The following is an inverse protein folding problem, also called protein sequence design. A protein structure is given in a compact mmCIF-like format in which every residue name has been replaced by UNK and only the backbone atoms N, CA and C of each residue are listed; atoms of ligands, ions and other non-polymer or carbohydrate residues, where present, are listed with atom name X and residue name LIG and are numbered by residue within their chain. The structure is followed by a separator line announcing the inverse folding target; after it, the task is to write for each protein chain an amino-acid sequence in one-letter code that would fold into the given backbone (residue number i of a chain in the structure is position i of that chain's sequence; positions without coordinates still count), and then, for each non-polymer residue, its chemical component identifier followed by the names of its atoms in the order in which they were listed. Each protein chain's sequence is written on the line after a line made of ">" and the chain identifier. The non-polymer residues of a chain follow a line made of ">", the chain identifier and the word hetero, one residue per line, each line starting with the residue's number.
data_IF_194932392766
#
_entry.id   IF_194932392766
#
_cell.length_a   1.000
_cell.length_b   1.000
_cell.length_c   1.000
_cell.angle_alpha   90.00
_cell.angle_beta   90.00
_cell.angle_gamma   90.00
#
_symmetry.space_group_name_H-M   'P 1'
#
loop_
_entity.id
_entity.type
_entity.pdbx_description
1 polymer ?
#
# COMPACT_ATOMS: atom_id res chain seq x y z
N UNK A 1 -14.88 -20.65 9.99
CA UNK A 1 -14.66 -19.20 9.47
C UNK A 1 -14.72 -19.07 8.33
N UNK A 2 -14.84 -18.44 7.44
CA UNK A 2 -14.83 -18.08 6.02
C UNK A 2 -13.52 -16.95 5.43
N UNK A 3 -13.16 -16.59 4.97
CA UNK A 3 -11.96 -16.57 4.36
C UNK A 3 -12.40 -16.23 2.96
N UNK A 4 -12.25 -14.68 2.95
CA UNK A 4 -12.21 -14.31 1.42
C UNK A 4 -10.95 -13.27 0.92
N UNK A 5 -10.59 -13.84 -0.51
CA UNK A 5 -8.47 -13.70 -0.84
C UNK A 5 -8.75 -12.68 -2.37
N UNK A 6 -8.22 -11.47 -1.70
CA UNK A 6 -8.54 -10.31 -2.72
C UNK A 6 -6.67 -10.16 -2.71
N UNK A 7 -6.79 -9.55 -3.93
CA UNK A 7 -5.21 -8.72 -4.89
C UNK A 7 -5.94 -7.21 -4.96
N UNK A 8 -4.92 -6.29 -5.24
CA UNK A 8 -4.80 -5.27 -5.44
C UNK A 8 -3.00 -5.20 -6.52
N UNK A 9 -3.27 -3.96 -7.41
CA UNK A 9 -2.29 -3.64 -7.85
C UNK A 9 -2.76 -1.96 -7.90
N UNK A 10 -2.67 -1.55 -9.76
CA UNK A 10 -3.69 -0.13 -9.55
C UNK A 10 -5.04 -0.65 -9.72
N UNK A 11 -5.42 -1.82 -10.11
CA UNK A 11 -7.12 -2.56 -9.50
C UNK A 11 -7.07 -3.15 -8.80
N UNK A 12 -8.10 -3.52 -8.07
CA UNK A 12 -8.65 -4.03 -7.21
C UNK A 12 -9.16 -5.86 -7.93
N UNK A 13 -8.86 -6.39 -7.26
CA UNK A 13 -9.12 -7.87 -7.92
C UNK A 13 -9.51 -8.80 -6.64
N UNK A 14 -10.85 -9.45 -6.99
CA UNK A 14 -11.85 -10.48 -6.21
C UNK A 14 -11.17 -11.94 -6.73
N UNK A 15 -10.17 -12.41 -5.60
CA UNK A 15 -10.17 -13.73 -6.16
C UNK A 15 -10.85 -14.91 -5.99
N UNK A 16 -11.33 -15.06 -4.46
CA UNK A 16 -12.52 -15.29 -4.07
C UNK A 16 -13.27 -14.45 -2.79
N UNK A 17 -14.81 -14.49 -2.84
CA UNK A 17 -15.35 -13.90 -1.91
C UNK A 17 -15.12 -15.01 -0.61
N UNK A 18 -15.64 -14.77 0.81
CA UNK A 18 -15.70 -15.73 1.99
C UNK A 18 -16.51 -16.62 2.05
N UNK A 19 -15.51 -17.51 1.38
CA UNK A 19 -15.87 -19.10 1.55
C UNK A 19 -15.21 -20.21 2.59
N UNK A 20 -15.78 -21.20 2.94
CA UNK A 20 -15.52 -22.18 3.98
C UNK A 20 -14.91 -23.44 3.22
N UNK A 21 -14.44 -23.08 1.67
CA UNK A 21 -13.81 -24.33 0.82
C UNK A 21 -12.50 -23.72 0.30
N UNK A 22 -11.77 -24.77 2.03
CA UNK A 22 -10.47 -24.56 2.46
C UNK A 22 -9.61 -24.81 1.09
N UNK A 23 -9.98 -26.05 0.21
CA UNK A 23 -9.59 -26.95 -0.72
C UNK A 23 -9.48 -25.86 -2.04
N UNK A 24 -10.27 -24.99 -2.19
CA UNK A 24 -10.86 -24.21 -3.38
C UNK A 24 -9.69 -23.23 -3.38
N UNK A 25 -9.51 -22.65 -2.14
CA UNK A 25 -9.21 -21.50 -1.38
C UNK A 25 -7.38 -21.58 -1.08
N UNK A 26 -6.60 -22.87 -0.81
CA UNK A 26 -6.13 -23.51 -1.18
C UNK A 26 -5.22 -23.43 -2.83
N UNK A 27 -6.23 -23.76 -3.82
CA UNK A 27 -5.68 -23.72 -4.90
C UNK A 27 -5.95 -22.64 -5.65
N UNK A 28 -6.24 -21.62 -5.14
CA UNK A 28 -6.06 -19.87 -5.69
C UNK A 28 -5.54 -19.62 -5.04
N UNK A 29 -5.26 -19.49 -3.87
CA UNK A 29 -3.31 -18.95 -3.32
C UNK A 29 -2.25 -19.59 -4.27
N UNK A 30 -2.21 -20.54 -4.02
CA UNK A 30 -1.35 -21.57 -5.24
C UNK A 30 -1.11 -20.70 -6.27
N UNK A 31 -2.16 -19.87 -7.06
CA UNK A 31 -1.36 -19.38 -8.20
C UNK A 31 -2.00 -17.77 -8.29
N UNK A 32 -1.90 -17.28 -7.09
CA UNK A 32 -1.26 -15.78 -6.66
C UNK A 32 0.43 -15.44 -7.18
N UNK A 33 0.07 -14.85 -8.54
CA UNK A 33 1.60 -13.92 -8.92
C UNK A 33 1.95 -12.94 -8.82
N UNK A 34 2.09 -12.92 -7.32
CA UNK A 34 3.00 -11.61 -7.20
C UNK A 34 4.40 -11.10 -8.29
N UNK A 35 4.36 -11.29 -9.08
CA UNK A 35 5.06 -10.84 -10.15
C UNK A 35 4.34 -10.30 -11.50
N UNK A 36 3.37 -10.28 -11.75
CA UNK A 36 2.26 -10.22 -12.79
C UNK A 36 3.20 -8.48 -13.21
N UNK A 37 2.99 -8.39 -14.81
CA UNK A 37 3.61 -6.83 -14.78
C UNK A 37 2.03 -6.07 -14.98
N UNK A 38 1.70 -5.46 -13.49
CA UNK A 38 0.81 -4.52 -13.46
C UNK A 38 1.96 -3.49 -13.15
N UNK A 39 2.15 -2.29 -13.15
CA UNK A 39 2.87 -1.73 -12.66
C UNK A 39 2.31 -0.15 -11.77
N UNK A 40 1.98 -1.38 -10.44
CA UNK A 40 2.16 0.04 -9.36
C UNK A 40 1.35 -0.79 -8.29
N UNK A 41 1.42 0.20 -7.52
CA UNK A 41 0.53 -0.36 -6.32
C UNK A 41 -0.26 0.97 -5.62
N UNK A 42 -1.44 1.02 -5.63
CA UNK A 42 -2.65 1.84 -4.94
C UNK A 42 -3.40 1.05 -4.06
N UNK A 43 -2.49 1.55 -2.94
CA UNK A 43 -2.88 1.34 -1.35
C UNK A 43 -4.54 1.75 -1.65
N UNK A 44 -4.74 2.78 -1.56
CA UNK A 44 -5.66 4.10 -1.52
C UNK A 44 -6.88 3.17 -2.28
N UNK A 45 -7.03 2.90 -3.58
CA UNK A 45 -7.68 2.47 -4.11
C UNK A 45 -7.76 1.01 -3.71
N UNK A 46 -7.11 0.16 -3.27
CA UNK A 46 -7.28 -1.40 -2.85
C UNK A 46 -7.90 -1.29 -1.72
N UNK A 47 -7.72 -0.37 -0.59
CA UNK A 47 -8.33 -0.52 0.60
C UNK A 47 -9.61 -0.36 0.81
N UNK A 48 -9.96 1.02 -0.17
CA UNK A 48 -11.16 1.45 -0.41
C UNK A 48 -12.53 0.71 -1.21
N UNK A 49 -11.44 -0.04 -2.20
CA UNK A 49 -12.65 -1.36 -2.98
C UNK A 49 -12.45 -2.22 -2.08
N UNK A 50 -11.63 -2.96 -0.92
CA UNK A 50 -11.75 -4.12 0.21
C UNK A 50 -12.88 -3.51 1.09
N UNK A 51 -12.77 -2.08 1.65
CA UNK A 51 -14.17 -1.47 2.90
C UNK A 51 -15.28 -1.58 1.45
N UNK A 52 -15.51 -1.60 0.63
CA UNK A 52 -16.53 -1.46 -0.46
C UNK A 52 -17.20 -3.12 -0.41
N UNK A 53 -16.14 -4.32 -0.75
CA UNK A 53 -16.58 -5.42 -0.63
C UNK A 53 -16.54 -6.49 0.62
N UNK A 54 -16.26 -5.87 1.63
CA UNK A 54 -16.63 -6.21 3.51
C UNK A 54 -17.96 -5.38 3.50
N UNK A 55 -18.85 -6.35 4.28
CA UNK A 55 -20.13 -6.05 5.13
C UNK A 55 -19.82 -5.73 6.33
N UNK A 56 -20.75 -5.03 6.98
CA UNK A 56 -20.58 -4.37 8.17
C UNK A 56 -20.22 -5.91 9.72
N UNK A 57 -19.08 -5.36 10.24
CA UNK A 57 -18.43 -6.66 11.45
C UNK A 57 -19.98 -7.05 12.51
N UNK A 58 -20.01 -7.91 12.60
CA UNK A 58 -20.79 -8.69 13.43
C UNK A 58 -19.66 -7.92 14.77
N UNK A 59 -20.69 -8.67 16.23
CA UNK A 59 -20.07 -9.58 17.49
C UNK A 59 -19.43 -10.49 17.87
N UNK A 60 -19.68 -11.61 16.86
CA UNK A 60 -19.33 -12.84 16.85
C UNK A 60 -20.25 -13.70 17.62
N UNK A 61 -21.01 -13.36 18.49
CA UNK A 61 -22.51 -14.04 18.99
C UNK A 61 -22.80 -14.84 18.32
N UNK A 62 -23.16 -15.10 16.69
CA UNK A 62 -23.66 -16.01 15.89
C UNK A 62 -23.05 -16.32 14.49
N UNK A 63 -23.56 -16.82 13.80
CA UNK A 63 -23.27 -17.22 12.35
C UNK A 63 -23.36 -15.96 11.55
N UNK A 64 -24.58 -15.37 11.75
CA UNK A 64 -25.70 -14.49 11.32
C UNK A 64 -24.79 -12.86 11.59
N UNK A 65 -24.03 -12.91 12.62
CA UNK A 65 -23.30 -11.80 12.99
C UNK A 65 -21.46 -11.51 13.34
N UNK A 66 -20.98 -12.11 12.08
CA UNK A 66 -20.05 -12.57 12.18
C UNK A 66 -18.60 -11.51 12.68
N UNK A 67 -17.73 -11.52 13.44
CA UNK A 67 -16.27 -11.13 13.34
C UNK A 67 -15.76 -11.07 12.21
N UNK A 68 -15.18 -10.00 11.55
CA UNK A 68 -14.42 -9.75 10.50
C UNK A 68 -12.88 -9.35 10.86
N UNK A 69 -12.25 -10.05 10.32
CA UNK A 69 -10.47 -9.86 10.72
C UNK A 69 -10.10 -9.39 9.19
N UNK A 70 -9.54 -8.09 8.78
CA UNK A 70 -9.06 -8.06 7.56
C UNK A 70 -7.47 -8.63 8.02
N UNK A 71 -6.59 -8.77 7.20
CA UNK A 71 -4.95 -9.13 6.57
C UNK A 71 -4.48 -8.24 5.60
N UNK A 72 -4.08 -7.11 5.98
CA UNK A 72 -3.44 -6.06 4.91
C UNK A 72 -2.07 -6.84 4.60
N UNK A 73 -1.54 -6.75 3.81
CA UNK A 73 -0.09 -7.28 3.70
C UNK A 73 0.36 -6.95 2.50
N UNK A 74 1.70 -6.26 2.73
CA UNK A 74 2.59 -5.11 1.53
C UNK A 74 3.66 -4.59 2.03
N UNK A 75 4.29 -4.42 1.17
CA UNK A 75 5.74 -3.64 1.64
C UNK A 75 5.79 -2.44 2.09
N UNK A 76 4.62 -1.64 1.65
CA UNK A 76 4.19 0.09 2.19
C UNK A 76 4.79 0.63 1.32
N UNK A 77 4.86 0.79 0.19
CA UNK A 77 5.11 1.35 -0.30
C UNK A 77 3.97 1.67 -1.39
N UNK A 78 3.65 2.75 -2.01
CA UNK A 78 2.59 2.98 -3.33
C UNK A 78 2.63 3.87 -3.64
N UNK A 79 2.57 4.01 -5.18
CA UNK A 79 3.01 5.43 -6.34
C UNK A 79 0.99 4.75 -6.83
N UNK A 80 0.42 5.79 -6.21
CA UNK A 80 -1.16 5.93 -6.74
C UNK A 80 -0.63 7.03 -8.20
N UNK A 81 -1.31 5.91 -8.77
CA UNK A 81 -1.36 6.37 -10.51
C UNK A 81 -2.93 7.07 -10.61
N UNK A 82 -3.52 7.08 -9.88
CA UNK A 82 -4.82 7.50 -9.74
C UNK A 82 -4.57 9.18 -10.46
N UNK A 83 -5.29 9.64 -11.73
CA UNK A 83 -5.00 10.90 -12.07
C UNK A 83 -5.68 11.33 -11.17
N UNK A 84 -4.52 12.30 -10.66
CA UNK A 84 -4.43 13.50 -9.83
C UNK A 84 -4.87 15.03 -11.12
N UNK A 85 -5.98 14.50 -11.90
CA UNK A 85 -6.28 15.66 -12.17
C UNK A 85 -6.28 16.91 -11.53
N UNK A 86 -5.78 17.76 -12.13
CA UNK A 86 -6.11 19.47 -11.99
C UNK A 86 -7.27 19.21 -11.33
N UNK A 87 -8.42 19.53 -11.63
CA UNK A 87 -9.66 19.76 -10.97
C UNK A 87 -9.35 18.87 -9.64
N UNK A 88 -9.27 17.77 -9.45
CA UNK A 88 -9.06 16.77 -7.93
C UNK A 88 -8.90 17.53 -6.80
N UNK A 89 -7.65 17.84 -6.60
CA UNK A 89 -6.49 18.68 -6.16
C UNK A 89 -7.26 19.98 -5.55
N UNK A 90 -8.51 20.21 -5.69
CA UNK A 90 -8.98 21.47 -4.64
C UNK A 90 -9.97 21.04 -3.78
N UNK A 91 -10.17 19.75 -4.36
CA UNK A 91 -10.78 19.00 -3.26
C UNK A 91 -10.37 17.57 -2.20
N UNK A 92 -9.17 17.14 -2.68
CA UNK A 92 -8.01 16.17 -2.21
C UNK A 92 -7.41 17.01 -1.01
N UNK A 93 -6.71 18.10 -1.67
CA UNK A 93 -6.55 18.85 -0.51
C UNK A 93 -6.40 19.17 1.22
N UNK A 94 -8.70 19.22 0.66
CA UNK A 94 -9.02 19.55 2.12
C UNK A 94 -9.20 18.29 3.00
N UNK A 95 -9.15 17.04 2.13
CA UNK A 95 -9.44 15.55 2.80
C UNK A 95 -8.76 14.83 2.86
N UNK A 96 -7.31 15.35 2.69
CA UNK A 96 -6.25 14.72 3.31
C UNK A 96 -5.45 15.53 3.61
N UNK A 97 -4.59 15.50 5.10
CA UNK A 97 -4.02 16.12 5.82
C UNK A 97 -2.84 16.56 5.18
N UNK A 98 -2.26 17.56 4.83
CA UNK A 98 -1.00 17.71 4.26
C UNK A 98 -0.03 16.98 5.18
N UNK A 99 0.40 15.80 3.71
CA UNK A 99 1.91 15.16 4.29
C UNK A 99 2.93 15.85 3.87
N UNK A 100 3.66 16.12 5.09
CA UNK A 100 4.87 16.89 5.43
C UNK A 100 5.80 15.93 4.65
N UNK A 101 6.38 16.26 3.04
CA UNK A 101 7.07 15.81 2.10
C UNK A 101 6.77 15.15 0.75
N UNK A 102 5.63 14.78 0.44
CA UNK A 102 5.33 14.72 -0.92
C UNK A 102 5.63 15.71 -1.85
N UNK A 103 6.47 14.50 -2.85
CA UNK A 103 7.42 15.72 -3.97
C UNK A 103 6.48 15.16 -5.34
N UNK A 104 5.98 15.45 -5.97
CA UNK A 104 5.78 15.22 -7.48
C UNK A 104 6.53 15.81 -8.59
N UNK A 105 6.82 14.41 -9.10
CA UNK A 105 7.61 14.72 -10.38
C UNK A 105 7.19 14.61 -11.95
N UNK A 106 7.25 15.66 -12.96
CA UNK A 106 6.31 15.26 -13.95
C UNK A 106 7.82 13.99 -14.76
N UNK A 107 7.53 13.27 -15.25
CA UNK A 107 8.32 12.14 -15.90
C UNK A 107 8.96 12.27 -17.25
N UNK A 108 8.85 13.55 -18.04
CA UNK A 108 9.63 13.58 -19.18
C UNK A 108 10.28 14.75 -19.23
N UNK A 109 11.78 14.10 -18.86
CA UNK A 109 13.03 15.12 -19.46
C UNK A 109 12.55 14.93 -21.52
N UNK A 110 13.06 15.99 -22.02
CA UNK A 110 13.04 16.05 -23.24
C UNK A 110 14.27 14.80 -23.68
N UNK A 111 13.99 13.85 -25.05
CA UNK A 111 14.82 12.89 -25.03
C UNK A 111 16.26 12.97 -25.56
N UNK A 112 16.76 14.13 -25.44
CA UNK A 112 17.96 14.44 -25.85
C UNK A 112 18.59 15.26 -24.52
N UNK A 113 18.14 15.50 -23.41
CA UNK A 113 19.01 16.30 -22.60
C UNK A 113 19.82 15.34 -21.48
N UNK A 114 21.54 15.60 -22.00
CA UNK A 114 22.42 15.01 -21.31
C UNK A 114 22.65 14.67 -19.55
N UNK A 115 23.39 13.85 -19.25
CA UNK A 115 23.35 13.35 -18.01
C UNK A 115 22.97 14.01 -16.62
N UNK A 116 22.03 13.36 -15.98
CA UNK A 116 20.91 13.68 -14.96
C UNK A 116 21.89 14.34 -13.75
N UNK A 117 21.57 15.79 -13.62
CA UNK A 117 22.05 15.84 -12.14
C UNK A 117 21.55 16.14 -11.39
N UNK A 118 21.33 15.78 -10.32
CA UNK A 118 20.33 15.51 -9.36
C UNK A 118 20.60 17.80 -8.87
N UNK A 119 19.26 17.87 -8.79
CA UNK A 119 19.34 19.44 -7.84
C UNK A 119 20.15 19.53 -6.67
N UNK A 120 21.00 19.13 -6.41
CA UNK A 120 22.07 20.12 -5.06
C UNK A 120 21.40 21.28 -4.37
N UNK A 121 20.02 20.92 -3.65
CA UNK A 121 19.89 22.53 -3.25
C UNK A 121 18.48 22.26 -2.22
N UNK A 122 19.28 22.67 -1.03
CA UNK A 122 17.93 22.81 0.12
C UNK A 122 16.13 22.17 0.66
N UNK A 123 16.14 21.09 1.53
CA UNK A 123 14.41 20.50 1.64
C UNK A 123 13.79 21.50 1.99
N UNK A 124 13.49 22.92 1.16
CA UNK A 124 12.77 23.73 1.57
C UNK A 124 11.16 23.65 0.83
N UNK A 125 10.19 22.84 1.57
CA UNK A 125 9.06 22.75 1.34
C UNK A 125 8.57 23.56 0.20
N UNK A 126 8.44 22.91 -1.23
CA UNK A 126 6.86 23.75 -2.02
C UNK A 126 6.61 23.43 -2.64
N UNK A 127 5.27 23.76 -2.34
CA UNK A 127 3.96 22.46 -2.96
C UNK A 127 4.40 22.36 -4.39
N UNK A 128 3.62 21.27 -4.91
CA UNK A 128 3.42 21.04 -6.05
C UNK A 128 3.31 22.17 -7.00
N UNK A 129 4.14 22.33 -8.13
CA UNK A 129 3.90 23.50 -9.05
C UNK A 129 3.46 23.17 -10.22
N UNK A 130 2.35 23.46 -11.08
CA UNK A 130 1.73 22.68 -12.42
C UNK A 130 3.11 23.44 -13.24
N UNK A 131 3.30 22.51 -14.36
CA UNK A 131 4.28 23.33 -15.43
C UNK A 131 3.49 24.13 -15.94
N UNK A 132 4.12 25.55 -15.43
CA UNK A 132 3.10 26.51 -16.64
C UNK A 132 3.53 26.61 -17.98
N UNK A 133 4.11 25.38 -18.85
CA UNK A 133 4.84 26.06 -20.03
C UNK A 133 4.45 24.40 -21.02
N UNK A 134 2.99 24.22 -21.18
CA UNK A 134 2.75 23.89 -22.08
C UNK A 134 0.90 23.37 -22.38
N UNK A 135 0.24 24.46 -23.07
CA UNK A 135 -1.28 24.37 -22.87
C UNK A 135 -1.45 23.16 -23.70
N UNK A 136 -1.40 21.96 -23.96
CA UNK A 136 -1.38 21.11 -25.31
C UNK A 136 -1.06 19.65 -25.04
N UNK A 137 -0.61 19.07 -23.66
CA UNK A 137 -0.66 17.59 -22.97
C UNK A 137 -2.07 17.66 -21.94
N UNK A 138 -3.09 17.22 -22.53
CA UNK A 138 -4.01 16.26 -21.51
C UNK A 138 -3.35 15.03 -21.53
N UNK A 139 -2.36 14.58 -20.39
CA UNK A 139 -2.24 12.96 -19.76
C UNK A 139 -1.38 13.16 -18.97
N UNK A 140 -0.55 13.99 -18.61
CA UNK A 140 0.54 13.42 -17.89
C UNK A 140 0.71 13.15 -16.29
N UNK A 141 0.97 11.89 -16.51
CA UNK A 141 0.84 10.95 -14.94
C UNK A 141 2.02 11.37 -14.30
N UNK A 142 1.48 12.21 -13.15
CA UNK A 142 2.35 12.60 -12.01
C UNK A 142 2.13 11.11 -10.84
N UNK A 143 3.72 10.52 -11.20
CA UNK A 143 3.71 9.07 -9.99
C UNK A 143 3.95 9.49 -8.55
N UNK A 144 2.68 9.62 -8.12
CA UNK A 144 3.55 9.75 -6.44
C UNK A 144 3.73 8.54 -5.70
N UNK A 145 5.41 8.72 -5.27
CA UNK A 145 6.08 7.26 -4.78
C UNK A 145 5.84 8.05 -3.15
N UNK A 146 4.84 7.33 -2.18
CA UNK A 146 5.21 6.98 -0.66
C UNK A 146 4.66 5.84 -0.05
N UNK A 147 4.80 6.40 1.05
CA UNK A 147 4.51 5.02 2.35
C UNK A 147 3.06 5.14 2.48
N UNK A 148 2.21 3.64 2.58
CA UNK A 148 1.19 3.87 3.15
C UNK A 148 0.67 5.12 3.85
N UNK A 149 -0.56 5.31 3.58
CA UNK A 149 -1.23 6.42 4.22
C UNK A 149 -2.01 5.84 5.60
N UNK A 150 -1.91 5.91 6.93
CA UNK A 150 -2.79 5.42 8.16
C UNK A 150 -4.34 5.89 8.14
N UNK A 151 -4.67 6.89 7.31
CA UNK A 151 -5.85 7.66 7.29
C UNK A 151 -6.33 6.50 5.99
N UNK A 152 -6.09 5.58 5.22
CA UNK A 152 -7.21 5.32 4.21
C UNK A 152 -7.69 3.90 5.00
N UNK A 153 -6.75 3.43 6.13
CA UNK A 153 -7.03 2.15 6.31
C UNK A 153 -8.13 2.58 7.60
N UNK A 154 -8.69 3.54 7.69
CA UNK A 154 -10.16 4.07 8.17
C UNK A 154 -11.14 3.94 8.42
N UNK A 155 -11.22 3.71 6.51
CA UNK A 155 -12.56 3.17 6.21
C UNK A 155 -12.68 1.69 6.39
N UNK A 156 -11.84 0.50 6.73
CA UNK A 156 -12.10 -0.68 7.45
C UNK A 156 -12.58 -0.88 8.68
N UNK A 157 -12.10 0.16 9.39
CA UNK A 157 -11.46 0.55 11.15
C UNK A 157 -13.10 0.80 11.15
N UNK A 158 -13.68 1.77 10.37
CA UNK A 158 -14.89 2.22 11.11
C UNK A 158 -15.97 0.93 10.18
N UNK A 159 -15.88 -0.25 9.56
CA UNK A 159 -16.62 -1.51 9.84
C UNK A 159 -16.57 -1.90 10.51
N UNK A 160 -16.15 -1.64 12.12
CA UNK A 160 -15.87 -2.53 13.27
C UNK A 160 -14.89 -3.34 13.26
N UNK A 161 -14.30 -3.84 11.86
CA UNK A 161 -12.99 -5.11 11.59
C UNK A 161 -12.01 -4.57 12.40
N UNK A 162 -10.82 -5.86 12.80
CA UNK A 162 -10.22 -5.73 13.16
C UNK A 162 -9.01 -5.65 12.14
N UNK A 163 -8.37 -4.73 11.85
CA UNK A 163 -7.33 -4.22 10.22
C UNK A 163 -6.14 -4.89 11.35
N UNK A 164 -5.10 -6.59 10.95
CA UNK A 164 -4.16 -6.85 11.09
C UNK A 164 -2.76 -5.82 9.88
N UNK A 165 -2.14 -5.59 9.94
CA UNK A 165 -0.87 -5.07 8.76
C UNK A 165 0.58 -5.95 8.98
N UNK A 166 0.69 -6.87 7.82
CA UNK A 166 2.00 -7.43 7.65
C UNK A 166 2.94 -6.23 6.97
N UNK A 167 3.63 -5.86 7.12
CA UNK A 167 4.95 -4.87 6.47
C UNK A 167 6.03 -6.00 6.03
N UNK A 168 5.84 -6.17 4.86
CA UNK A 168 7.11 -7.27 4.13
C UNK A 168 8.32 -6.02 4.09
N UNK A 169 9.21 -5.75 4.80
CA UNK A 169 10.40 -5.39 4.47
C UNK A 169 10.64 -5.12 2.57
N UNK A 170 10.77 -3.62 2.88
CA UNK A 170 10.79 -3.21 1.07
C UNK A 170 12.22 -3.33 0.63
N UNK A 171 12.08 -4.41 -0.56
CA UNK A 171 13.87 -4.50 -0.70
C UNK A 171 13.79 -3.82 -2.06
N UNK A 172 14.90 -2.75 -1.30
CA UNK A 172 15.73 -1.87 -2.57
C UNK A 172 16.67 -3.45 -2.98
N UNK A 173 16.65 -3.31 -4.05
CA UNK A 173 17.26 -4.01 -4.92
C UNK A 173 18.71 -4.11 -4.92
N UNK A 174 19.91 -4.74 -4.38
CA UNK A 174 21.01 -4.30 -4.02
C UNK A 174 22.02 -2.63 -4.33
N UNK A 175 21.88 -2.25 -3.82
CA UNK A 175 22.21 -0.93 -3.89
C UNK A 175 21.79 -0.36 -4.94
N UNK A 176 21.86 1.18 -5.24
CA UNK A 176 22.04 1.72 -6.29
C UNK A 176 23.63 0.80 -6.81
N UNK A 177 23.87 0.64 -7.78
CA UNK A 177 24.96 -0.33 -8.33
C UNK A 177 26.09 0.71 -8.01
N UNK A 178 27.03 -0.09 -7.03
CA UNK A 178 28.26 0.74 -6.81
C UNK A 178 28.75 1.31 -8.81
N UNK A 179 28.87 1.15 -9.14
CA UNK A 179 28.73 0.90 -10.43
C UNK A 179 27.98 2.20 -10.92
N UNK A 180 28.86 3.53 -11.32
CA UNK A 180 28.16 4.75 -11.89
C UNK A 180 27.49 4.89 -13.29
N UNK A 181 28.19 3.99 -13.80
CA UNK A 181 27.09 3.64 -15.48
C UNK A 181 25.91 3.33 -15.61
N UNK A 182 25.20 2.54 -14.53
CA UNK A 182 24.23 1.84 -14.33
C UNK A 182 23.17 3.17 -14.08
N UNK A 183 22.19 3.30 -14.80
CA UNK A 183 21.31 4.06 -14.76
C UNK A 183 20.58 3.68 -13.62
N UNK A 184 20.35 2.67 -12.69
CA UNK A 184 19.57 2.29 -11.83
C UNK A 184 20.27 2.73 -10.36
N UNK A 185 21.76 3.05 -10.78
CA UNK A 185 22.24 3.33 -9.63
C UNK A 185 21.81 5.01 -9.53
N UNK A 186 21.99 5.75 -10.66
CA UNK A 186 21.74 7.12 -10.40
C UNK A 186 20.10 7.66 -10.63
N UNK A 187 19.19 6.45 -10.11
CA UNK A 187 18.34 7.05 -10.70
C UNK A 187 17.66 7.26 -8.67
N UNK A 188 17.05 8.54 -9.33
CA UNK A 188 16.74 9.71 -7.40
C UNK A 188 15.54 8.78 -7.17
N UNK A 189 14.71 8.08 -7.69
CA UNK A 189 13.47 7.46 -7.19
C UNK A 189 13.90 6.49 -5.64
N UNK A 190 15.00 5.55 -5.86
CA UNK A 190 15.76 4.78 -5.00
C UNK A 190 16.17 5.08 -3.73
N UNK A 191 17.17 6.67 -4.72
CA UNK A 191 17.45 7.19 -3.23
C UNK A 191 16.48 8.20 -2.37
N UNK A 192 15.59 8.43 -3.13
CA UNK A 192 14.13 8.81 -2.31
C UNK A 192 12.97 7.99 -1.36
N UNK A 193 13.45 7.12 -2.47
CA UNK A 193 12.62 5.65 -1.55
C UNK A 193 13.09 5.64 -0.30
N UNK A 194 14.79 5.51 -0.34
CA UNK A 194 15.55 4.92 0.92
C UNK A 194 15.58 6.02 2.06
N UNK A 195 15.75 7.37 1.41
CA UNK A 195 16.04 8.78 2.76
C UNK A 195 14.84 9.32 3.17
N UNK A 196 13.69 9.08 2.43
CA UNK A 196 12.43 9.81 2.93
C UNK A 196 11.23 8.44 2.86
N UNK A 197 11.12 7.52 2.04
CA UNK A 197 10.07 6.84 2.05
C UNK A 197 10.15 5.69 3.10
N UNK A 198 11.55 4.65 3.16
CA UNK A 198 11.51 3.47 4.37
C UNK A 198 10.84 3.41 5.92
N UNK A 199 11.87 4.91 5.86
CA UNK A 199 11.95 5.31 7.14
C UNK A 199 10.30 5.20 7.93
N UNK A 200 9.42 6.03 6.79
CA UNK A 200 7.99 6.17 7.37
C UNK A 200 7.54 5.22 7.16
N UNK A 201 7.38 3.69 6.22
CA UNK A 201 6.69 3.01 5.87
C UNK A 201 6.13 1.79 7.71
N UNK A 202 7.20 1.36 8.35
CA UNK A 202 6.85 0.75 9.40
C UNK A 202 5.72 1.59 10.48
N UNK A 203 6.11 2.47 10.96
CA UNK A 203 5.23 3.82 11.33
C UNK A 203 4.11 3.80 10.49
N UNK A 204 3.92 3.86 9.72
CA UNK A 204 2.35 4.02 9.04
C UNK A 204 2.12 2.54 8.95
N UNK A 205 2.43 1.63 8.81
CA UNK A 205 1.65 -0.09 8.67
C UNK A 205 1.39 -0.29 10.07
N UNK A 206 2.42 0.50 11.64
CA UNK A 206 1.67 0.05 12.68
C UNK A 206 0.39 1.13 13.05
N UNK A 207 0.93 1.90 12.38
CA UNK A 207 -0.90 3.00 12.75
C UNK A 207 -2.09 2.52 11.79
N UNK A 208 -1.53 1.82 10.67
CA UNK A 208 -2.31 1.65 9.68
C UNK A 208 -3.59 0.09 10.34
N UNK A 209 -2.95 -0.36 11.58
CA UNK A 209 -3.00 -1.38 12.02
C UNK A 209 -4.14 -1.32 13.44
N UNK A 210 -5.28 -1.89 13.65
CA UNK A 210 -6.26 -1.58 14.38
C UNK A 210 -6.09 -1.37 16.38
N UNK A 211 -4.45 -1.94 16.41
CA UNK A 211 -3.82 -1.88 17.94
C UNK A 211 -2.06 -2.59 17.01
N UNK A 212 -1.07 -2.03 18.10
CA UNK A 212 0.58 -2.34 18.19
C UNK A 212 0.29 -3.95 17.97
N UNK A 213 -0.60 -4.77 18.58
CA UNK A 213 -0.34 -6.26 18.46
C UNK A 213 -0.87 -6.93 17.27
N UNK A 214 -1.71 -6.26 16.78
CA UNK A 214 -2.03 -6.50 15.03
C UNK A 214 -1.70 -5.88 14.19
N UNK A 215 -0.11 -4.94 14.32
CA UNK A 215 0.73 -4.88 13.19
C UNK A 215 2.31 -5.80 13.57
N UNK A 216 2.23 -6.69 12.27
CA UNK A 216 3.27 -7.43 11.92
C UNK A 216 4.28 -7.14 11.48
N UNK A 217 5.65 -7.62 11.08
CA UNK A 217 6.57 -7.74 10.41
C UNK A 217 7.41 -8.83 10.00
N UNK A 218 7.57 -8.78 8.44
CA UNK A 218 8.20 -9.74 8.07
C UNK A 218 9.38 -9.67 7.10
N UNK A 219 10.69 -10.15 7.39
CA UNK A 219 11.66 -9.67 6.79
C UNK A 219 12.65 -10.73 5.61
N UNK A 220 12.04 -11.86 5.75
CA UNK A 220 12.37 -12.82 4.87
C UNK A 220 11.21 -13.88 4.89
N UNK A 221 11.63 -14.75 4.06
CA UNK A 221 10.33 -16.01 4.06
C UNK A 221 9.91 -16.59 5.04
N UNK A 222 10.89 -16.81 6.03
CA UNK A 222 10.43 -17.71 7.61
C UNK A 222 9.88 -16.43 8.30
N UNK A 223 10.27 -15.08 8.43
CA UNK A 223 9.40 -14.33 9.15
C UNK A 223 8.27 -13.74 8.27
N UNK A 224 7.80 -13.81 7.22
CA UNK A 224 6.56 -13.89 6.70
C UNK A 224 5.67 -14.94 7.03
N UNK A 225 6.39 -16.22 6.47
CA UNK A 225 5.56 -17.39 7.07
C UNK A 225 5.20 -17.72 8.64
N UNK A 226 5.54 -16.60 9.32
CA UNK A 226 5.45 -16.93 11.10
C UNK A 226 4.44 -15.79 11.43
N UNK A 227 4.73 -14.55 10.78
CA UNK A 227 3.73 -13.30 10.98
C UNK A 227 2.24 -13.63 10.35
N UNK A 228 2.33 -14.44 8.91
CA UNK A 228 0.95 -15.17 8.49
C UNK A 228 0.42 -15.97 9.53
N UNK A 229 1.17 -16.65 9.96
CA UNK A 229 0.64 -18.00 11.16
C UNK A 229 -0.24 -17.05 12.47
N UNK A 230 0.81 -15.82 12.79
CA UNK A 230 0.34 -15.68 14.44
C UNK A 230 -0.74 -14.65 13.71
N UNK A 231 -1.10 -14.38 12.48
CA UNK A 231 -2.04 -13.39 12.20
C UNK A 231 -3.15 -14.46 12.26
N UNK A 232 -3.20 -15.46 12.01
CA UNK A 232 -4.29 -16.39 11.59
C UNK A 232 -4.50 -16.98 13.27
N UNK A 233 -3.54 -17.10 13.99
CA UNK A 233 -3.99 -17.42 15.29
C UNK A 233 -4.71 -16.63 16.34
N UNK A 234 -4.42 -15.09 15.47
CA UNK A 234 -4.89 -14.23 16.09
C UNK A 234 -5.90 -14.50 16.05
N UNK A 235 -6.82 -14.36 14.55
CA UNK A 235 -8.24 -14.30 14.71
C UNK A 235 -8.63 -15.45 14.83
N UNK A 236 -8.70 -16.76 14.83
CA UNK A 236 -9.34 -17.42 15.31
C UNK A 236 -9.05 -17.38 17.18
N UNK A 237 -8.28 -17.23 17.47
CA UNK A 237 -8.57 -17.50 19.05
C UNK A 237 -8.67 -15.93 19.95
N UNK A 238 -8.94 -14.65 19.31
CA UNK A 238 -9.85 -13.92 19.67
C UNK A 238 -11.14 -14.17 19.84
N UNK A 239 -11.38 -15.00 18.28
CA UNK A 239 -12.97 -15.22 18.33
C UNK A 239 -13.73 -16.14 19.25
N UNK A 240 -12.76 -17.44 19.46
CA UNK A 240 -12.95 -18.21 20.61
C UNK A 240 -13.65 -17.45 22.21
N UNK A 241 -14.63 -16.85 22.49
CA UNK A 241 -15.31 -16.74 23.67
C UNK A 241 -15.93 -18.35 24.08
N UNK A 242 -14.93 -18.93 24.74
CA UNK A 242 -15.54 -20.22 24.95
C UNK A 242 -16.57 -19.46 26.35
N UNK A 243 -17.82 -19.07 26.16
CA UNK A 243 -18.45 -19.27 26.83
C UNK A 243 -18.88 -20.00 27.98
N UNK A 244 -18.09 -20.23 29.54
CA UNK A 244 -18.82 -20.88 30.52
C UNK A 244 -19.97 -20.36 30.63
#
# INVERSE_FOLDING_TARGET
>A
MRIGLYTFDVDFHILTTPTDDYVTLGAIADKIDIARWHAGTSTYHGLQSLAGAIGATGDGSSAAAPQTYVMFMSDGTTNSADNITETNWSTAATAYPPFDGVRCWSMDPPPDSGPYYPPIGDPVAGACVPDPWTPTHSGNGQMQIQSVDPGWCQRIKDKNATLMTLYTEYLLSPAASTDPSNWMTNEWRFTYIDNFVIPKIKPAMQACASSPDVAFVGKDTAGIASAVDQMFKKAIYSGVRLSK
#
